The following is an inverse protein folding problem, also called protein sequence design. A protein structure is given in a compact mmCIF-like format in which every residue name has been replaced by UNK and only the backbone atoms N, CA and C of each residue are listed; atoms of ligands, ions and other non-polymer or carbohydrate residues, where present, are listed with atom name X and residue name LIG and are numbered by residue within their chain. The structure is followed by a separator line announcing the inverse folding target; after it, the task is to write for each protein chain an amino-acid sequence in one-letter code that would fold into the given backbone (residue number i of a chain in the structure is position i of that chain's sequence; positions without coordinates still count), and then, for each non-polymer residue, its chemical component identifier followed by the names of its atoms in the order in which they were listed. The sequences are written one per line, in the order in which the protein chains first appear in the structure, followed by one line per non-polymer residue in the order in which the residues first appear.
data_IF_380805424945
#
_entry.id   IF_380805424945
#
_cell.length_a   1.000
_cell.length_b   1.000
_cell.length_c   1.000
_cell.angle_alpha   90.00
_cell.angle_beta   90.00
_cell.angle_gamma   90.00
#
_symmetry.space_group_name_H-M   'P 1'
#
loop_
_entity.id
_entity.type
_entity.pdbx_description
1 polymer ?
#
# COMPACT_ATOMS: atom_id res chain seq x y z
N UNK A 1 -19.17 -17.83 -5.03
CA UNK A 1 -19.36 -19.11 -4.42
C UNK A 1 -20.53 -19.16 -3.52
N UNK A 2 -20.71 -18.28 -2.49
CA UNK A 2 -21.34 -17.54 -1.45
C UNK A 2 -23.57 -17.81 -2.37
N UNK A 3 -22.91 -16.81 -3.63
CA UNK A 3 -24.38 -16.59 -4.26
C UNK A 3 -24.87 -17.97 -4.75
N UNK A 4 -24.53 -18.62 -5.27
CA UNK A 4 -24.76 -19.91 -5.76
C UNK A 4 -24.81 -21.34 -4.94
N UNK A 5 -24.09 -21.21 -4.01
CA UNK A 5 -24.13 -22.35 -3.01
C UNK A 5 -23.36 -23.12 -3.26
N UNK A 6 -22.17 -22.96 -4.42
CA UNK A 6 -21.32 -23.26 -4.87
C UNK A 6 -19.93 -24.95 -3.82
N UNK A 7 -20.17 -25.61 -3.68
CA UNK A 7 -19.52 -26.39 -2.52
C UNK A 7 -18.16 -26.94 -3.61
N UNK A 8 -16.98 -27.33 -2.84
CA UNK A 8 -16.01 -28.04 -3.26
C UNK A 8 -15.95 -28.81 -4.69
N UNK A 9 -17.02 -30.16 -4.31
CA UNK A 9 -17.29 -30.88 -5.12
C UNK A 9 -17.98 -30.47 -6.50
N UNK A 10 -18.88 -29.20 -6.51
CA UNK A 10 -19.18 -28.79 -7.98
C UNK A 10 -18.11 -27.73 -8.88
N UNK A 11 -16.90 -27.55 -8.34
CA UNK A 11 -16.01 -26.78 -8.83
C UNK A 11 -14.52 -26.76 -8.49
N UNK A 12 -13.84 -28.60 -8.44
CA UNK A 12 -12.88 -28.60 -7.17
C UNK A 12 -11.77 -28.25 -7.40
N UNK A 13 -11.47 -27.15 -8.96
CA UNK A 13 -10.18 -27.19 -9.44
C UNK A 13 -10.02 -25.62 -8.90
N UNK A 14 -10.89 -24.68 -9.07
CA UNK A 14 -11.33 -23.86 -8.87
C UNK A 14 -11.33 -23.33 -7.36
N UNK A 15 -12.32 -23.90 -6.74
CA UNK A 15 -12.39 -23.62 -5.50
C UNK A 15 -10.88 -24.00 -4.84
N UNK A 16 -10.30 -24.80 -5.35
CA UNK A 16 -8.70 -24.53 -4.55
C UNK A 16 -8.31 -23.96 -4.56
N UNK A 17 -7.77 -23.61 -6.00
CA UNK A 17 -6.82 -22.96 -6.44
C UNK A 17 -7.28 -21.19 -5.74
N UNK A 18 -8.25 -20.84 -6.15
CA UNK A 18 -8.77 -19.75 -5.19
C UNK A 18 -8.92 -20.05 -3.53
N UNK A 19 -9.09 -20.97 -3.23
CA UNK A 19 -8.46 -21.27 -1.54
C UNK A 19 -7.09 -21.12 -1.21
N UNK A 20 -6.57 -21.75 -1.93
CA UNK A 20 -4.95 -21.56 -2.00
C UNK A 20 -4.23 -20.00 -2.29
N UNK A 21 -5.11 -18.97 -3.67
CA UNK A 21 -4.52 -17.74 -3.13
C UNK A 21 -5.39 -16.69 -2.31
N UNK A 22 -6.47 -16.96 -2.13
CA UNK A 22 -6.57 -16.43 -0.53
C UNK A 22 -5.95 -16.76 0.58
N UNK A 23 -5.69 -17.75 0.84
CA UNK A 23 -4.65 -17.73 1.89
C UNK A 23 -3.10 -16.92 1.54
N UNK A 24 -2.62 -17.15 0.70
CA UNK A 24 -1.45 -16.37 0.06
C UNK A 24 -1.70 -14.84 0.12
N UNK A 25 -2.37 -14.39 -0.13
CA UNK A 25 -2.96 -12.94 -0.01
C UNK A 25 -3.15 -12.63 1.06
N UNK A 26 -3.91 -13.50 2.30
CA UNK A 26 -4.04 -13.19 3.39
C UNK A 26 -3.08 -13.18 4.59
N UNK A 27 -1.89 -14.24 4.18
CA UNK A 27 -0.76 -14.29 5.15
C UNK A 27 -0.18 -13.69 4.90
N UNK A 28 0.42 -12.76 3.41
CA UNK A 28 1.55 -11.85 3.09
C UNK A 28 0.56 -10.68 3.36
N UNK A 29 -0.36 -10.02 3.39
CA UNK A 29 -0.93 -8.99 4.10
C UNK A 29 -0.96 -8.93 5.59
N UNK A 30 -1.63 -9.66 5.74
CA UNK A 30 -1.74 -9.42 7.80
C UNK A 30 0.38 -9.14 8.35
N UNK A 31 1.38 -9.84 7.47
CA UNK A 31 2.50 -9.81 7.67
C UNK A 31 3.02 -8.85 7.22
N UNK A 32 2.80 -8.11 6.37
CA UNK A 32 3.20 -6.97 5.76
C UNK A 32 2.48 -5.95 6.57
N UNK A 33 1.35 -6.12 7.12
CA UNK A 33 0.66 -4.60 8.10
C UNK A 33 1.52 -4.89 9.91
N UNK A 34 2.33 -6.34 9.95
CA UNK A 34 3.24 -5.87 11.10
C UNK A 34 4.40 -5.12 11.01
N UNK A 35 4.99 -5.34 9.77
CA UNK A 35 5.97 -4.94 9.69
C UNK A 35 6.38 -3.12 9.41
N UNK A 36 4.80 -2.60 8.49
CA UNK A 36 4.37 -1.69 8.41
C UNK A 36 4.33 -0.78 10.41
N UNK A 37 3.39 -1.57 11.02
CA UNK A 37 3.19 -1.30 12.40
C UNK A 37 4.57 -1.10 13.06
N UNK A 38 6.02 -2.05 12.74
CA UNK A 38 6.79 -1.79 13.49
C UNK A 38 7.74 -0.88 12.95
N UNK A 39 7.69 -0.57 11.35
CA UNK A 39 8.38 0.99 11.14
C UNK A 39 7.75 2.46 11.61
N UNK A 40 6.43 1.84 11.72
CA UNK A 40 6.17 3.45 12.77
C UNK A 40 6.15 3.43 14.32
N UNK A 41 6.48 2.31 14.44
CA UNK A 41 7.43 2.63 16.40
C UNK A 41 8.69 3.08 15.57
N UNK A 42 9.66 2.44 15.25
CA UNK A 42 10.90 2.48 14.78
C UNK A 42 10.72 4.16 14.73
N UNK A 43 10.12 4.54 13.48
CA UNK A 43 10.37 5.64 13.01
C UNK A 43 9.84 7.11 14.08
N UNK A 44 9.07 6.77 15.07
CA UNK A 44 8.71 7.62 16.08
C UNK A 44 9.85 7.35 17.26
N UNK A 45 10.99 6.56 17.10
CA UNK A 45 11.64 6.12 18.00
C UNK A 45 13.22 6.86 17.27
N UNK A 46 13.12 6.23 16.79
CA UNK A 46 14.90 6.80 15.59
C UNK A 46 14.46 6.79 14.15
N UNK A 47 14.20 8.23 13.80
CA UNK A 47 14.24 8.29 12.48
C UNK A 47 15.36 7.68 11.63
N UNK A 48 16.38 8.02 11.87
CA UNK A 48 17.84 7.43 10.91
C UNK A 48 17.67 6.51 11.25
N UNK A 49 16.90 5.17 12.15
CA UNK A 49 17.08 3.66 12.32
C UNK A 49 16.15 3.13 10.71
N UNK A 50 14.84 4.04 10.87
CA UNK A 50 13.68 3.83 10.11
C UNK A 50 13.83 3.92 8.46
N UNK A 51 14.77 5.25 8.41
CA UNK A 51 15.71 5.13 6.83
C UNK A 51 16.78 4.02 6.45
N UNK A 52 17.56 4.03 7.47
CA UNK A 52 17.90 2.52 7.59
C UNK A 52 17.77 1.28 6.95
N UNK A 53 16.08 1.35 7.98
CA UNK A 53 15.79 -0.40 7.52
C UNK A 53 14.89 -0.40 6.57
N UNK A 54 14.16 0.66 6.27
CA UNK A 54 13.08 0.96 5.55
C UNK A 54 12.69 1.64 4.44
N UNK A 55 14.06 2.42 3.98
CA UNK A 55 14.20 3.75 2.93
C UNK A 55 14.61 2.66 1.24
N UNK A 56 13.83 3.76 0.24
CA UNK A 56 14.63 3.27 -1.11
C UNK A 56 14.76 2.00 -1.25
N UNK A 57 15.15 0.70 -1.93
CA UNK A 57 15.53 -0.57 -2.30
C UNK A 57 14.83 -1.80 -1.07
N UNK A 58 15.00 -0.98 -0.06
CA UNK A 58 15.22 -2.00 1.35
C UNK A 58 14.10 -2.50 1.57
N UNK A 59 12.58 -1.43 1.59
CA UNK A 59 11.09 -1.79 1.52
C UNK A 59 11.21 -2.73 0.40
N UNK A 60 11.57 -3.17 -0.61
CA UNK A 60 11.16 -4.11 -1.58
C UNK A 60 11.46 -5.74 -1.05
N UNK A 61 12.65 -5.83 0.19
CA UNK A 61 13.17 -6.52 0.19
C UNK A 61 12.51 -6.86 1.72
N UNK A 62 11.73 -6.48 2.09
CA UNK A 62 10.41 -6.32 2.88
C UNK A 62 9.63 -7.14 2.51
N UNK A 63 9.14 -6.31 1.75
CA UNK A 63 7.55 -7.00 0.88
C UNK A 63 8.35 -8.19 0.02
N UNK A 64 9.11 -8.63 -0.27
CA UNK A 64 9.71 -9.89 -1.03
C UNK A 64 9.32 -11.19 0.23
N UNK A 65 9.99 -10.44 1.34
CA UNK A 65 10.16 -11.39 2.54
C UNK A 65 8.34 -12.21 2.93
N UNK A 66 7.70 -10.94 2.98
CA UNK A 66 6.45 -10.96 3.29
C UNK A 66 5.55 -12.09 2.02
N UNK A 67 6.08 -12.02 1.06
CA UNK A 67 5.12 -12.62 -0.17
C UNK A 67 6.09 -14.02 0.02
N UNK A 68 7.82 -14.41 0.65
CA UNK A 68 8.20 -15.64 0.47
C UNK A 68 7.27 -16.44 1.75
N UNK A 69 7.00 -15.67 3.15
CA UNK A 69 6.37 -16.36 3.85
C UNK A 69 5.14 -16.81 3.46
N UNK A 70 4.45 -16.00 2.87
CA UNK A 70 2.77 -16.60 2.18
C UNK A 70 2.95 -17.42 1.41
N UNK A 71 3.82 -17.41 0.55
CA UNK A 71 4.12 -18.77 -0.45
C UNK A 71 4.23 -19.90 0.35
N UNK A 72 5.12 -19.94 1.65
CA UNK A 72 5.99 -20.95 2.52
C UNK A 72 3.69 -21.71 2.81
N UNK A 73 3.12 -20.71 2.66
CA UNK A 73 1.65 -21.60 3.50
C UNK A 73 1.33 -22.13 2.11
N UNK A 74 1.21 -21.83 0.65
CA UNK A 74 0.62 -22.02 0.07
C UNK A 74 1.60 -23.78 -0.02
N UNK A 75 2.81 -23.99 -0.17
CA UNK A 75 3.09 -25.21 -0.14
C UNK A 75 3.36 -26.20 1.31
N UNK A 76 2.73 -25.63 2.20
CA UNK A 76 2.85 -26.36 3.76
C UNK A 76 1.55 -26.34 4.10
N UNK A 77 0.74 -25.76 4.00
CA UNK A 77 -0.47 -25.87 4.37
C UNK A 77 -1.80 -26.14 3.68
N UNK A 78 -2.80 -26.47 4.40
CA UNK A 78 -3.96 -27.05 3.53
C UNK A 78 -4.66 -25.96 3.32
N UNK A 79 -5.26 -25.73 2.00
CA UNK A 79 -6.01 -24.66 1.77
C UNK A 79 -7.42 -24.43 2.28
N UNK A 80 -7.35 -23.53 2.31
CA UNK A 80 -8.94 -22.84 2.72
C UNK A 80 -9.53 -22.89 1.78
N UNK A 81 -10.69 -23.75 2.60
CA UNK A 81 -12.01 -24.22 1.42
C UNK A 81 -13.32 -23.28 1.65
N UNK A 82 -13.46 -22.65 0.75
CA UNK A 82 -14.38 -21.69 0.95
C UNK A 82 -15.80 -22.36 -0.01
N UNK A 83 -16.44 -23.11 1.09
CA UNK A 83 -17.74 -24.05 0.59
C UNK A 83 -18.87 -23.21 0.83
N UNK A 84 -19.59 -23.19 -0.13
CA UNK A 84 -21.14 -22.19 0.41
C UNK A 84 -22.15 -22.68 0.66
N UNK A 85 -22.29 -24.18 1.18
CA UNK A 85 -23.21 -24.60 2.27
C UNK A 85 -22.32 -25.78 3.20
N UNK A 86 -23.08 -25.84 4.25
CA UNK A 86 -22.37 -26.31 5.20
C UNK A 86 -22.40 -27.72 5.19
N UNK A 87 -21.00 -28.03 4.74
CA UNK A 87 -20.16 -29.62 5.19
C UNK A 87 -19.82 -30.06 6.55
N UNK A 88 -20.38 -31.31 7.13
CA UNK A 88 -19.99 -31.68 8.35
C UNK A 88 -18.22 -31.97 8.70
N UNK A 89 -17.69 -31.89 7.55
CA UNK A 89 -16.05 -31.64 7.01
C UNK A 89 -16.08 -30.51 8.11
N UNK A 90 -16.14 -29.34 8.66
CA UNK A 90 -15.48 -28.14 8.56
C UNK A 90 -14.27 -28.30 9.75
N UNK A 91 -14.52 -29.53 10.49
CA UNK A 91 -13.40 -29.72 11.97
C UNK A 91 -11.98 -30.82 10.74
N UNK A 92 -12.53 -31.33 9.85
CA UNK A 92 -11.48 -31.79 8.71
C UNK A 92 -10.77 -30.71 8.25
N UNK A 93 -10.68 -29.72 8.05
CA UNK A 93 -9.92 -28.72 7.04
C UNK A 93 -9.54 -27.36 8.03
N UNK A 94 -9.65 -28.09 9.68
CA UNK A 94 -8.28 -27.41 10.84
C UNK A 94 -7.06 -26.64 10.24
N UNK A 95 -6.67 -25.61 10.02
CA UNK A 95 -5.23 -25.53 9.52
C UNK A 95 -4.62 -24.71 10.90
N UNK A 96 -4.04 -25.23 11.97
CA UNK A 96 -3.48 -25.13 13.01
C UNK A 96 -2.47 -24.02 12.70
N UNK A 97 -1.33 -24.31 11.72
CA UNK A 97 -0.68 -23.32 11.50
C UNK A 97 -1.40 -21.58 11.12
N UNK A 98 -2.26 -21.88 10.09
CA UNK A 98 -3.14 -20.47 9.75
C UNK A 98 -3.84 -20.04 11.41
N UNK A 99 -4.56 -20.63 11.79
CA UNK A 99 -4.73 -20.36 13.63
C UNK A 99 -3.68 -19.39 14.06
N UNK A 100 -2.70 -20.34 14.51
CA UNK A 100 -1.10 -19.74 14.92
C UNK A 100 -0.83 -18.67 14.27
N UNK A 101 -1.03 -18.37 13.49
CA UNK A 101 -0.17 -17.20 12.21
C UNK A 101 -1.39 -15.98 12.65
N UNK A 102 -2.33 -15.97 12.64
CA UNK A 102 -3.79 -15.12 12.95
C UNK A 102 -3.51 -14.59 14.59
N UNK A 103 -3.16 -15.69 15.31
CA UNK A 103 -3.04 -15.34 17.20
C UNK A 103 -1.88 -14.44 17.09
N UNK A 104 -0.86 -15.14 16.09
CA UNK A 104 0.91 -14.43 16.40
C UNK A 104 0.42 -12.88 15.67
N UNK A 105 -0.14 -12.74 14.33
CA UNK A 105 -0.68 -11.40 14.21
C UNK A 105 -1.17 -10.16 14.82
N UNK A 106 -2.34 -10.85 15.63
CA UNK A 106 -3.05 -10.03 16.74
C UNK A 106 -2.12 -9.97 17.66
N UNK A 107 -1.53 -10.68 18.06
CA UNK A 107 -0.66 -10.48 19.60
C UNK A 107 0.50 -9.06 18.97
N UNK A 108 1.32 -9.58 17.97
CA UNK A 108 2.30 -8.43 17.61
C UNK A 108 1.51 -7.00 17.29
N UNK A 109 0.30 -7.21 16.35
CA UNK A 109 -0.49 -5.92 16.33
C UNK A 109 -0.93 -4.81 17.50
N UNK A 110 -1.38 -5.61 18.41
CA UNK A 110 -1.69 -5.24 19.57
C UNK A 110 -0.70 -4.72 20.24
N UNK A 111 0.34 -5.43 20.81
CA UNK A 111 1.57 -5.20 21.31
C UNK A 111 2.20 -3.85 20.56
N UNK A 112 2.44 -3.88 19.47
CA UNK A 112 3.27 -2.33 18.47
C UNK A 112 1.96 -1.44 18.57
N UNK A 113 0.67 -1.31 18.48
CA UNK A 113 0.04 -0.51 19.10
C UNK A 113 0.22 0.14 19.77
N UNK A 114 -0.10 -0.54 21.15
CA UNK A 114 0.07 -0.28 22.39
C UNK A 114 1.64 0.41 22.61
N UNK A 115 2.75 0.00 22.61
CA UNK A 115 4.13 0.47 22.34
C UNK A 115 3.73 1.92 21.56
N UNK A 116 3.81 1.68 20.13
CA UNK A 116 3.13 3.17 19.44
C UNK A 116 2.43 4.29 20.53
N UNK A 117 1.65 3.89 21.26
CA UNK A 117 0.62 4.33 22.02
C UNK A 117 1.59 5.43 23.14
N UNK A 118 1.90 4.24 23.54
CA UNK A 118 3.45 4.53 25.17
C UNK A 118 4.40 5.88 24.53
N UNK A 119 4.88 5.40 23.24
CA UNK A 119 6.06 6.22 22.89
C UNK A 119 5.37 7.61 22.52
N UNK A 120 4.06 7.63 21.78
CA UNK A 120 3.60 9.07 21.23
C UNK A 120 3.19 9.71 22.78
N UNK A 121 2.71 9.39 23.71
CA UNK A 121 2.63 9.49 24.82
C UNK A 121 3.74 10.72 25.61
N UNK A 122 5.26 9.55 25.66
CA UNK A 122 6.31 10.06 26.14
C UNK A 122 6.64 11.38 25.30
N UNK A 123 6.78 11.14 24.28
CA UNK A 123 7.09 12.20 22.70
C UNK A 123 6.23 13.86 23.05
N UNK A 124 4.55 13.31 23.61
CA UNK A 124 4.39 14.36 23.56
C UNK A 124 4.50 14.98 24.75
N UNK A 125 4.68 14.78 25.80
CA UNK A 125 4.89 14.98 27.29
C UNK A 125 6.26 15.86 27.19
N UNK A 126 7.38 15.21 26.56
CA UNK A 126 8.67 15.14 26.64
C UNK A 126 9.27 17.11 25.75
N UNK A 127 8.12 16.90 24.72
CA UNK A 127 8.25 17.56 23.57
C UNK A 127 7.24 19.04 23.52
N UNK A 128 7.14 19.54 24.80
CA UNK A 128 6.04 20.50 25.13
C UNK A 128 6.15 21.87 24.31
N UNK A 129 7.52 22.15 23.47
CA UNK A 129 7.45 23.28 23.03
C UNK A 129 8.55 23.04 21.61
N UNK A 130 7.59 22.02 20.96
CA UNK A 130 8.44 22.32 19.39
C UNK A 130 8.09 22.89 18.26
N UNK A 131 8.91 23.38 17.59
CA UNK A 131 8.54 24.09 16.17
C UNK A 131 7.61 23.66 15.32
N UNK A 132 6.61 24.26 14.81
CA UNK A 132 5.60 24.24 13.61
C UNK A 132 5.83 22.67 12.49
N UNK A 133 7.09 22.67 12.03
CA UNK A 133 7.35 21.68 10.99
C UNK A 133 7.89 19.92 12.21
N UNK A 134 8.24 20.24 13.25
CA UNK A 134 8.25 18.95 14.31
C UNK A 134 6.29 18.56 14.42
N UNK A 135 5.56 19.71 15.03
CA UNK A 135 4.18 19.41 14.88
C UNK A 135 3.62 18.81 13.40
N UNK A 136 3.87 19.50 12.21
CA UNK A 136 3.75 18.89 11.25
C UNK A 136 3.98 17.19 10.54
N UNK A 137 5.10 17.08 11.14
CA UNK A 137 5.23 15.52 10.63
C UNK A 137 4.74 14.61 12.17
N UNK A 138 4.19 15.18 13.23
CA UNK A 138 3.83 14.35 14.22
C UNK A 138 2.73 14.03 14.19
N UNK A 139 1.84 15.08 13.32
CA UNK A 139 0.49 14.92 12.92
C UNK A 139 0.34 13.96 11.35
N UNK A 140 1.38 14.26 10.59
CA UNK A 140 1.29 12.90 9.61
C UNK A 140 1.64 11.48 9.89
N UNK A 141 2.34 11.15 11.29
CA UNK A 141 2.49 9.95 11.64
C UNK A 141 1.46 9.48 12.49
N UNK A 142 0.64 9.84 13.33
CA UNK A 142 -0.93 10.00 13.82
C UNK A 142 -1.46 10.25 12.67
N UNK A 143 -1.63 10.16 11.63
CA UNK A 143 -2.59 9.78 10.69
C UNK A 143 -2.18 8.50 9.94
N UNK A 144 -1.01 8.09 9.70
CA UNK A 144 -0.22 7.03 8.76
C UNK A 144 -0.82 6.10 10.30
N UNK A 145 -0.26 5.85 11.49
CA UNK A 145 -0.64 5.42 12.39
C UNK A 145 -2.27 4.97 12.76
N UNK A 146 -2.73 6.00 12.40
CA UNK A 146 -4.66 5.71 12.79
C UNK A 146 -4.80 4.71 11.48
N UNK A 147 -4.37 5.15 10.44
CA UNK A 147 -4.70 4.23 8.83
C UNK A 147 -4.70 2.40 9.30
N UNK A 148 -3.17 2.29 9.43
CA UNK A 148 -2.99 1.27 9.73
C UNK A 148 -3.64 0.77 11.17
N UNK A 149 -4.24 1.14 11.92
CA UNK A 149 -4.94 0.74 13.38
C UNK A 149 -6.32 0.37 12.39
N UNK A 150 -6.99 1.67 11.88
CA UNK A 150 -7.91 0.95 11.52
C UNK A 150 -8.42 0.08 10.42
N UNK A 151 -7.02 -0.01 9.60
CA UNK A 151 -6.97 -1.60 8.92
C UNK A 151 -7.08 -2.89 9.78
N UNK A 152 -5.87 -2.51 10.19
CA UNK A 152 -5.86 -3.69 10.91
C UNK A 152 -7.38 -4.47 11.89
N UNK A 153 -8.12 -3.52 12.14
CA UNK A 153 -8.91 -3.51 13.11
C UNK A 153 -10.17 -4.14 12.81
N UNK A 154 -10.19 -3.86 10.92
CA UNK A 154 -10.94 -4.42 9.94
C UNK A 154 -10.53 -5.95 9.87
N UNK A 155 -9.60 -6.16 9.70
CA UNK A 155 -8.74 -7.35 9.42
C UNK A 155 -8.76 -8.83 10.73
N UNK A 156 -8.68 -7.88 11.89
CA UNK A 156 -9.11 -8.63 13.11
C UNK A 156 -10.51 -9.22 13.09
N UNK A 157 -11.56 -8.07 12.32
CA UNK A 157 -12.99 -8.65 12.52
C UNK A 157 -13.02 -9.57 11.78
N UNK A 158 -12.79 -9.90 10.91
CA UNK A 158 -12.74 -10.66 9.93
C UNK A 158 -12.16 -11.95 10.14
N UNK A 159 -10.85 -11.64 10.43
CA UNK A 159 -9.93 -13.01 10.97
C UNK A 159 -11.04 -13.72 11.90
N UNK A 160 -11.18 -13.39 12.89
CA UNK A 160 -12.36 -13.82 14.20
C UNK A 160 -13.39 -14.77 13.56
N UNK A 161 -14.23 -14.12 12.59
CA UNK A 161 -15.18 -14.58 11.55
C UNK A 161 -15.28 -15.92 10.93
N UNK A 162 -13.49 -16.34 10.32
CA UNK A 162 -13.39 -17.14 9.23
C UNK A 162 -12.97 -18.13 10.75
N UNK A 163 -12.41 -17.86 12.09
CA UNK A 163 -11.74 -18.84 12.76
C UNK A 163 -12.97 -19.28 13.25
N UNK A 164 -14.16 -18.13 13.76
CA UNK A 164 -15.47 -19.25 14.29
C UNK A 164 -16.08 -20.40 13.20
N UNK A 165 -15.91 -19.73 11.88
CA UNK A 165 -16.57 -20.68 10.62
C UNK A 165 -15.56 -21.99 10.58
N UNK A 166 -14.57 -22.03 11.14
CA UNK A 166 -13.72 -23.29 11.33
C UNK A 166 -13.98 -24.40 12.73
N UNK A 167 -14.58 -23.30 13.71
CA UNK A 167 -14.18 -24.30 15.11
C UNK A 167 -15.65 -24.36 15.37
N UNK A 168 -16.75 -23.93 14.85
CA UNK A 168 -18.41 -24.14 15.06
C UNK A 168 -19.08 -24.63 13.49
N UNK A 169 -20.39 -25.10 13.80
CA UNK A 169 -21.38 -25.22 12.64
C UNK A 169 -21.33 -23.62 12.24
N UNK A 170 -21.75 -23.66 10.96
CA UNK A 170 -21.78 -22.42 10.66
C UNK A 170 -23.31 -21.47 10.07
N UNK A 171 -24.20 -22.15 9.23
CA UNK A 171 -24.93 -21.29 9.00
C UNK A 171 -24.75 -20.72 7.64
N UNK A 172 -25.96 -20.29 6.95
CA UNK A 172 -25.99 -19.97 5.61
C UNK A 172 -25.56 -18.52 5.97
N UNK A 173 -26.23 -17.57 6.46
CA UNK A 173 -25.92 -16.29 6.36
C UNK A 173 -24.67 -15.75 6.67
N UNK A 174 -24.15 -16.57 7.92
CA UNK A 174 -22.74 -16.29 8.48
C UNK A 174 -21.59 -16.61 7.15
N UNK A 175 -21.64 -17.28 6.29
CA UNK A 175 -21.25 -17.12 5.23
C UNK A 175 -20.99 -16.35 4.19
N UNK A 176 -22.67 -15.95 3.79
CA UNK A 176 -22.94 -14.45 2.94
C UNK A 176 -22.07 -13.30 3.30
N UNK A 177 -22.49 -13.44 4.99
CA UNK A 177 -21.79 -12.14 5.57
C UNK A 177 -19.96 -12.30 5.49
N UNK A 178 -19.36 -13.41 6.08
CA UNK A 178 -17.74 -13.83 5.99
C UNK A 178 -17.47 -13.24 4.26
N UNK A 179 -18.43 -13.55 3.63
CA UNK A 179 -18.02 -13.24 2.36
C UNK A 179 -18.32 -12.16 1.87
N UNK A 180 -18.69 -10.88 2.40
CA UNK A 180 -18.69 -9.73 1.98
C UNK A 180 -17.67 -8.74 2.87
N UNK A 181 -17.89 -9.34 4.19
CA UNK A 181 -16.50 -8.77 5.06
C UNK A 181 -15.63 -8.97 4.44
N UNK A 182 -14.90 -10.45 3.49
CA UNK A 182 -14.35 -10.00 2.88
C UNK A 182 -13.23 -9.40 2.14
N UNK A 183 -14.73 -8.94 1.05
CA UNK A 183 -14.46 -7.74 0.06
C UNK A 183 -14.33 -6.48 0.19
N UNK A 184 -14.65 -6.23 1.38
CA UNK A 184 -14.67 -4.67 2.19
C UNK A 184 -13.14 -4.64 2.96
N UNK A 185 -12.47 -6.11 3.80
CA UNK A 185 -11.55 -5.94 4.32
C UNK A 185 -10.32 -5.88 3.50
N UNK A 186 -10.55 -6.00 1.67
CA UNK A 186 -9.45 -5.82 1.17
C UNK A 186 -9.30 -4.93 0.45
N UNK A 187 -11.31 -4.33 0.28
CA UNK A 187 -11.38 -3.14 -0.27
C UNK A 187 -11.09 -1.38 0.67
N UNK A 188 -11.36 -1.83 1.82
CA UNK A 188 -11.26 -0.52 2.72
C UNK A 188 -9.85 0.32 2.65
N UNK A 189 -8.47 -0.63 2.49
CA UNK A 189 -7.33 -0.05 2.89
C UNK A 189 -7.45 1.16 1.78
N UNK A 190 -7.50 0.81 0.35
CA UNK A 190 -7.83 1.56 -0.71
C UNK A 190 -8.39 2.87 -0.57
N UNK A 191 -9.45 2.63 -0.12
CA UNK A 191 -10.31 4.37 0.42
C UNK A 191 -9.59 5.04 1.29
N UNK A 192 -8.91 4.39 2.24
CA UNK A 192 -8.73 5.06 3.76
C UNK A 192 -7.56 5.54 2.83
N UNK A 193 -6.57 4.81 2.69
CA UNK A 193 -5.37 6.02 1.78
C UNK A 193 -5.56 6.89 0.88
N UNK A 194 -6.61 6.98 -0.14
CA UNK A 194 -6.90 7.90 -0.77
C UNK A 194 -8.04 9.30 0.13
N UNK A 195 -8.47 8.84 0.96
CA UNK A 195 -9.03 10.16 2.21
C UNK A 195 -8.64 10.64 2.85
N UNK A 196 -7.33 9.78 3.41
CA UNK A 196 -6.47 10.03 5.07
C UNK A 196 -5.20 10.62 4.19
N UNK A 197 -4.40 9.81 3.35
CA UNK A 197 -3.22 10.54 3.12
C UNK A 197 -2.94 11.83 2.12
N UNK A 198 -2.82 13.17 1.92
CA UNK A 198 -3.09 14.11 1.47
C UNK A 198 -1.70 13.90 0.14
N UNK A 199 -0.61 13.13 0.30
CA UNK A 199 0.49 13.23 -0.25
C UNK A 199 -0.29 11.71 -1.17
N UNK A 200 -0.50 10.80 -1.38
CA UNK A 200 -1.25 9.81 -2.12
C UNK A 200 -2.31 10.31 -2.72
N UNK A 201 -3.20 10.84 -2.25
CA UNK A 201 -4.43 11.48 -3.25
C UNK A 201 -3.80 12.38 -4.12
N UNK A 202 -2.84 13.44 -3.63
CA UNK A 202 -2.58 14.20 -4.87
C UNK A 202 -1.82 13.54 -5.92
N UNK A 203 -0.80 12.49 -5.69
CA UNK A 203 0.53 11.60 -6.58
C UNK A 203 -0.89 11.07 -7.48
N UNK A 204 -1.82 10.34 -7.04
CA UNK A 204 -2.77 9.79 -7.60
C UNK A 204 -3.71 10.75 -8.75
N UNK A 205 -4.12 11.65 -8.24
CA UNK A 205 -4.87 12.69 -8.91
C UNK A 205 -4.25 13.32 -10.47
N UNK A 206 -2.98 13.66 -9.68
CA UNK A 206 -1.78 13.66 -10.81
C UNK A 206 -1.52 12.54 -11.99
N UNK A 207 -1.58 11.64 -11.43
CA UNK A 207 -1.34 10.26 -12.58
C UNK A 207 -2.79 10.06 -12.99
N UNK A 208 -3.78 10.59 -12.94
CA UNK A 208 -4.75 10.36 -13.61
C UNK A 208 -4.54 11.69 -14.56
N UNK A 209 -4.96 12.88 -14.02
CA UNK A 209 -4.89 13.99 -15.03
C UNK A 209 -3.98 13.97 -15.92
N UNK A 210 -2.70 12.90 -15.77
CA UNK A 210 -1.34 12.39 -16.49
C UNK A 210 -1.97 12.09 -17.75
N UNK A 211 -2.63 10.98 -16.96
CA UNK A 211 -3.18 9.60 -18.17
C UNK A 211 -4.59 10.31 -18.77
N UNK A 212 -5.09 11.38 -18.31
CA UNK A 212 -6.26 11.91 -19.36
C UNK A 212 -5.86 13.25 -20.53
N UNK A 213 -4.39 13.52 -19.97
CA UNK A 213 -3.90 14.75 -21.04
C UNK A 213 -3.10 13.59 -21.98
N UNK A 214 -2.35 12.57 -21.87
CA UNK A 214 -1.89 11.46 -22.51
C UNK A 214 -2.44 11.28 -23.55
N UNK A 215 -3.75 10.95 -22.97
CA UNK A 215 -5.28 10.52 -23.89
C UNK A 215 -5.58 11.44 -24.75
N UNK A 216 -5.47 12.61 -24.65
CA UNK A 216 -5.82 13.91 -24.97
C UNK A 216 -4.89 14.13 -26.22
N UNK A 217 -3.54 14.23 -26.15
CA UNK A 217 -2.67 14.70 -26.72
C UNK A 217 -2.04 13.26 -27.78
N UNK A 218 -3.03 11.95 -27.73
CA UNK A 218 -2.76 11.40 -28.69
C UNK A 218 -4.24 11.15 -29.69
N UNK A 219 -5.43 12.30 -29.30
CA UNK A 219 -6.48 12.28 -29.88
C UNK A 219 -6.03 13.84 -30.40
N UNK A 220 -5.29 14.56 -30.39
CA UNK A 220 -4.85 15.13 -30.99
C UNK A 220 -3.59 15.45 -31.85
N UNK A 221 -3.49 14.42 -33.07
CA UNK A 221 -2.55 14.37 -33.73
C UNK A 221 -1.56 15.55 -34.01
N UNK A 222 -0.15 15.33 -34.33
CA UNK A 222 0.91 16.07 -33.82
C UNK A 222 0.67 17.23 -35.04
N UNK A 223 0.68 18.52 -34.61
CA UNK A 223 0.58 19.57 -34.92
C UNK A 223 1.50 19.99 -36.18
N UNK A 224 0.81 19.44 -37.49
CA UNK A 224 1.62 20.24 -38.94
C UNK A 224 2.36 21.32 -38.55
N UNK A 225 3.54 21.40 -38.37
CA UNK A 225 4.39 22.63 -38.44
C UNK A 225 4.47 23.06 -40.03
N UNK A 226 3.96 24.01 -40.66
CA UNK A 226 3.66 24.27 -41.88
C UNK A 226 5.36 24.88 -41.93
N UNK A 227 6.01 24.67 -42.33
CA UNK A 227 7.53 25.28 -42.79
C UNK A 227 7.13 25.98 -43.58
N UNK A 228 6.81 27.07 -43.64
CA UNK A 228 6.95 27.91 -44.81
C UNK A 228 8.13 28.47 -45.63
N UNK A 229 8.23 27.94 -46.58
CA UNK A 229 9.85 27.94 -47.65
C UNK A 229 9.84 29.24 -48.22
N UNK A 230 10.33 30.04 -47.48
CA UNK A 230 10.97 31.23 -48.41
C UNK A 230 12.28 31.02 -48.72
N UNK A 231 12.08 30.71 -50.14
CA UNK A 231 13.48 30.72 -50.68
C UNK A 231 13.63 32.42 -51.12
N UNK A 232 15.25 32.87 -50.98
CA UNK A 232 15.64 33.58 -51.51
C UNK A 232 17.41 33.66 -51.69
N UNK A 233 17.93 32.90 -52.85
CA UNK A 233 19.32 32.74 -53.07
C UNK A 233 19.64 34.17 -53.11
N UNK A 234 20.81 34.37 -52.32
CA UNK A 234 22.09 34.96 -53.28
C UNK A 234 23.77 35.22 -52.71
N UNK A 235 24.79 35.25 -53.82
CA UNK A 235 25.67 35.11 -53.38
C UNK A 235 26.39 36.27 -52.39
N UNK A 236 27.83 35.57 -51.78
CA UNK A 236 29.05 36.44 -51.72
C UNK A 236 29.43 37.31 -50.95
N UNK A 237 29.82 37.92 -50.84
CA UNK A 237 30.79 38.77 -49.72
C UNK A 237 31.84 38.80 -48.41
N UNK A 238 32.88 39.34 -48.10
CA UNK A 238 33.70 39.08 -47.33
C UNK A 238 33.84 40.20 -46.51
N UNK A 239 34.31 40.23 -44.89
CA UNK A 239 34.72 40.77 -43.60
C UNK A 239 34.27 42.03 -43.54
N UNK A 240 33.74 42.20 -41.90
CA UNK A 240 33.97 42.50 -40.93
C UNK A 240 33.34 43.99 -40.62
N UNK A 241 32.36 44.28 -39.58
CA UNK A 241 33.20 44.88 -38.32
C UNK A 241 32.12 45.35 -37.49
N UNK A 242 31.88 45.15 -36.14
CA UNK A 242 31.82 45.19 -34.75
C UNK A 242 31.89 46.85 -34.89
N UNK A 243 31.75 47.72 -33.78
CA UNK A 243 30.75 47.01 -32.42
C UNK A 243 30.06 47.94 -32.10
N UNK A 244 29.57 47.29 -30.22
CA UNK A 244 29.40 48.29 -29.54
C UNK A 244 27.89 48.84 -29.25
N UNK A 245 27.23 48.76 -27.97
CA UNK A 245 27.55 48.47 -26.35
C UNK A 245 26.47 49.04 -25.53
N UNK A 246 26.45 47.70 -24.45
CA UNK A 246 25.56 48.28 -23.08
C UNK A 246 25.34 47.67 -22.50
N UNK A 247 25.80 46.21 -21.86
CA UNK A 247 26.11 46.46 -20.19
C UNK A 247 24.43 46.51 -19.81
N UNK A 248 24.35 46.21 -18.40
CA UNK A 248 24.70 45.03 -17.58
C UNK A 248 23.92 44.51 -17.35
N UNK A 249 23.79 42.96 -16.65
CA UNK A 249 24.86 42.77 -15.57
C UNK A 249 25.02 41.24 -15.77
N UNK A 250 25.95 40.47 -15.68
CA UNK A 250 26.40 39.34 -14.94
C UNK A 250 26.26 38.90 -13.91
N UNK A 251 25.68 37.38 -13.71
CA UNK A 251 25.41 37.16 -12.19
C UNK A 251 25.68 35.61 -12.30
N UNK A 252 25.86 35.13 -12.38
CA UNK A 252 26.68 33.63 -12.37
C UNK A 252 26.39 33.06 -10.54
N UNK A 253 26.01 32.22 -10.53
CA UNK A 253 26.75 31.32 -9.73
C UNK A 253 26.47 29.73 -9.54
N UNK A 254 26.83 28.62 -9.30
CA UNK A 254 27.28 27.30 -8.55
C UNK A 254 26.11 26.37 -8.61
N UNK A 255 26.44 25.72 -8.94
CA UNK A 255 26.10 23.93 -8.77
C UNK A 255 26.44 24.02 -7.01
N UNK A 256 25.97 23.26 -6.19
CA UNK A 256 26.33 22.58 -4.95
C UNK A 256 25.32 21.54 -4.37
N UNK A 257 25.07 20.35 -4.19
CA UNK A 257 23.88 20.26 -3.09
C UNK A 257 23.84 20.13 -1.68
N UNK A 258 22.38 20.37 -0.99
CA UNK A 258 22.43 20.60 0.30
C UNK A 258 21.01 19.60 1.05
N UNK A 259 21.59 18.17 1.52
CA UNK A 259 21.32 17.73 2.78
C UNK A 259 19.81 17.23 3.49
#
# INVERSE_FOLDING_TARGET
MAIVGAVFCSYPTFIYFAGVFGNFCWVTESSTSIILAANRCIEMISPSLSEKLFEGKRSWCWMALTCLYGLSFVTFTRPVLFNGIMDAGGLTYANKLHTFHNNAVCLALLGLYALFVILYIIKSTVLGNQPLVSRHNAAAQRTAFLQVLVISCVNAVGSGIYDYMQMFPVTEALILVASYSWCIIHGMPSIIFLTMNRTIRHDCIRMFYSTINLCRDKKVGPAKYNIATTSNNNMSGSRLSYPNSRNMSNGQISIQPQF
#
